data_IF_900891056489
#
_entry.id   IF_900891056489
#
_cell.length_a   1.000
_cell.length_b   1.000
_cell.length_c   1.000
_cell.angle_alpha   90.00
_cell.angle_beta   90.00
_cell.angle_gamma   90.00
#
_symmetry.space_group_name_H-M   'P 1'
#
loop_
_entity.id
_entity.type
_entity.pdbx_description
1 polymer ?
#
# COMPACT_ATOMS: atom_id res chain seq x y z
N UNK A 1 9.83 -12.98 13.25
CA UNK A 1 9.19 -12.00 11.96
C UNK A 1 7.94 -13.05 11.55
N UNK A 2 7.40 -12.28 11.55
CA UNK A 2 6.12 -13.69 10.52
C UNK A 2 5.26 -12.71 9.37
N UNK A 3 5.76 -11.58 8.59
CA UNK A 3 5.67 -10.63 7.83
C UNK A 3 6.71 -10.32 7.50
N UNK A 4 6.21 -9.61 5.83
CA UNK A 4 7.66 -9.10 4.87
C UNK A 4 7.77 -7.95 5.79
N UNK A 5 7.02 -6.99 5.99
CA UNK A 5 6.77 -5.57 7.29
C UNK A 5 7.67 -6.06 7.98
N UNK A 6 8.04 -6.58 8.64
CA UNK A 6 8.78 -7.02 10.20
C UNK A 6 10.11 -7.09 9.72
N UNK A 7 10.73 -7.00 8.73
CA UNK A 7 11.95 -6.89 8.35
C UNK A 7 12.49 -5.46 8.06
N UNK A 8 11.42 -4.92 7.30
CA UNK A 8 11.53 -3.71 6.61
C UNK A 8 11.29 -2.38 7.73
N UNK A 9 10.26 -3.19 9.31
CA UNK A 9 9.90 -1.85 9.64
C UNK A 9 11.54 -1.89 10.61
N UNK A 10 12.44 -2.68 10.56
CA UNK A 10 13.85 -2.75 11.44
C UNK A 10 14.95 -1.68 11.14
N UNK A 11 14.75 -1.57 9.51
CA UNK A 11 15.63 -0.16 9.05
C UNK A 11 14.82 1.20 8.51
N UNK A 12 13.36 1.27 9.06
CA UNK A 12 12.55 2.50 8.97
C UNK A 12 12.83 3.42 9.90
N UNK A 13 13.02 4.35 10.09
CA UNK A 13 12.92 5.67 11.29
C UNK A 13 11.69 5.94 11.83
N UNK A 14 10.64 5.61 11.14
CA UNK A 14 8.80 5.74 11.36
C UNK A 14 7.98 4.98 10.53
N UNK A 15 7.70 4.45 10.88
CA UNK A 15 6.63 3.59 10.38
C UNK A 15 5.08 3.91 10.36
N UNK A 16 3.98 4.37 9.48
CA UNK A 16 2.46 4.77 10.21
C UNK A 16 1.30 3.69 9.07
N UNK A 17 0.62 3.17 9.72
CA UNK A 17 -0.34 2.26 9.36
C UNK A 17 -1.73 3.22 8.81
N UNK A 18 -1.85 2.88 7.41
CA UNK A 18 -3.00 3.83 7.16
C UNK A 18 -4.57 2.76 7.18
N UNK A 19 -5.39 2.33 8.13
CA UNK A 19 -6.25 1.42 8.55
C UNK A 19 -6.81 1.99 7.19
N UNK A 20 -7.74 0.53 6.66
CA UNK A 20 -8.56 0.78 5.75
C UNK A 20 -9.66 -0.39 6.34
N UNK A 21 -11.33 0.04 6.85
CA UNK A 21 -11.93 -1.00 7.23
C UNK A 21 -13.15 -1.06 5.88
N UNK A 22 -13.24 -2.34 5.63
CA UNK A 22 -14.39 -2.97 4.39
C UNK A 22 -14.37 -4.25 4.95
N UNK A 23 -15.53 -4.70 4.62
CA UNK A 23 -16.20 -6.65 4.33
C UNK A 23 -15.54 -6.89 2.61
N UNK A 24 -14.96 -6.26 2.25
CA UNK A 24 -14.40 -6.24 0.64
C UNK A 24 -13.30 -6.89 0.63
N UNK A 25 -12.80 -7.80 -0.49
CA UNK A 25 -12.04 -8.16 -0.88
C UNK A 25 -11.00 -7.07 -1.58
N UNK A 26 -10.22 -6.00 -0.82
CA UNK A 26 -10.04 -4.47 -1.87
C UNK A 26 -8.50 -4.63 -1.96
N UNK A 27 -7.50 -5.65 -1.75
CA UNK A 27 -6.50 -5.79 -1.82
C UNK A 27 -5.72 -5.43 -3.39
N UNK A 28 -6.40 -6.01 -4.29
CA UNK A 28 -6.11 -6.22 -5.91
C UNK A 28 -6.14 -4.65 -5.97
N UNK A 29 -7.40 -4.02 -6.24
CA UNK A 29 -7.75 -2.77 -6.65
C UNK A 29 -6.73 -1.91 -5.85
N UNK A 30 -6.44 -2.11 -4.74
CA UNK A 30 -5.78 -0.69 -3.67
C UNK A 30 -4.32 -0.94 -4.37
N UNK A 31 -3.66 -1.92 -4.45
CA UNK A 31 -2.94 -2.16 -5.00
C UNK A 31 -2.47 -1.78 -6.59
N UNK A 32 -3.46 -1.75 -7.41
CA UNK A 32 -3.75 -1.64 -8.75
C UNK A 32 -3.49 -0.17 -8.48
N UNK A 33 -4.26 0.62 -7.64
CA UNK A 33 -4.80 2.13 -7.55
C UNK A 33 -3.46 2.71 -7.10
N UNK A 34 -2.51 2.06 -5.96
CA UNK A 34 -0.96 2.37 -5.44
C UNK A 34 -0.34 2.12 -6.43
N UNK A 35 0.29 1.71 -7.70
CA UNK A 35 1.15 1.34 -8.58
C UNK A 35 0.83 2.38 -9.62
N UNK A 36 -0.81 2.91 -9.68
CA UNK A 36 -0.56 4.05 -10.54
C UNK A 36 -0.06 5.65 -10.08
N UNK A 37 0.18 5.65 -8.82
CA UNK A 37 1.09 6.98 -8.44
C UNK A 37 2.02 6.37 -7.35
N UNK A 38 2.65 5.92 -7.21
CA UNK A 38 3.51 5.48 -6.82
C UNK A 38 5.06 4.48 -7.91
N UNK A 39 5.67 3.82 -7.08
CA UNK A 39 6.90 3.43 -8.11
C UNK A 39 7.07 1.54 -7.31
N UNK A 40 6.86 1.32 -8.20
CA UNK A 40 6.64 -0.24 -7.54
C UNK A 40 8.71 -0.78 -7.82
N UNK A 41 8.66 -1.81 -6.31
CA UNK A 41 10.27 -1.20 -5.67
C UNK A 41 10.66 -3.01 -5.64
N UNK A 42 9.93 -4.21 -5.36
CA UNK A 42 10.50 -5.31 -5.71
C UNK A 42 9.29 -5.99 -6.20
N UNK A 43 10.01 -7.15 -6.95
CA UNK A 43 8.93 -8.25 -7.98
C UNK A 43 8.49 -9.13 -6.64
N UNK A 44 7.53 -9.73 -6.92
CA UNK A 44 6.94 -10.75 -6.32
C UNK A 44 6.67 -10.33 -4.58
N UNK A 45 7.48 -8.79 -4.11
CA UNK A 45 7.42 -8.42 -2.50
C UNK A 45 5.89 -8.49 -2.05
N UNK A 46 4.91 -9.12 -0.79
CA UNK A 46 3.72 -9.50 -0.38
C UNK A 46 2.49 -9.56 -1.70
N UNK A 47 2.89 -10.18 -2.69
CA UNK A 47 2.27 -10.81 -3.82
C UNK A 47 1.94 -12.32 -4.05
N UNK A 48 2.48 -13.06 -2.83
CA UNK A 48 2.84 -14.36 -2.65
C UNK A 48 1.17 -15.51 -3.05
N UNK A 49 0.02 -14.43 -2.83
CA UNK A 49 -1.18 -14.80 -2.85
C UNK A 49 -1.96 -14.25 -4.16
N UNK A 50 -1.23 -13.58 -4.72
CA UNK A 50 -2.02 -12.32 -5.50
C UNK A 50 -1.20 -12.26 -6.73
N UNK A 51 -2.30 -12.61 -8.10
CA UNK A 51 -1.34 -12.42 -9.30
C UNK A 51 -0.89 -11.24 -9.56
N UNK A 52 -1.13 -9.80 -8.66
CA UNK A 52 -0.18 -9.10 -9.09
C UNK A 52 1.52 -8.79 -8.66
N UNK A 53 2.20 -8.16 -9.14
CA UNK A 53 3.83 -8.23 -9.73
C UNK A 53 4.48 -7.60 -8.37
N UNK A 54 3.97 -7.14 -7.75
CA UNK A 54 4.55 -6.39 -6.18
C UNK A 54 3.62 -5.64 -5.41
N UNK A 55 2.84 -5.59 -3.88
CA UNK A 55 2.76 -5.06 -3.22
C UNK A 55 3.43 -3.77 -2.54
N UNK A 56 4.75 -4.08 -2.80
CA UNK A 56 6.14 -2.48 -2.02
C UNK A 56 6.07 -1.81 -3.38
N UNK A 57 5.68 -0.40 -2.60
CA UNK A 57 5.74 0.85 -3.60
C UNK A 57 6.25 1.70 -2.52
N UNK A 58 7.22 2.85 -3.65
CA UNK A 58 8.21 3.83 -3.14
C UNK A 58 7.50 5.07 -3.79
N UNK A 59 8.05 5.98 -2.88
CA UNK A 59 7.83 7.25 -3.24
C UNK A 59 9.10 8.36 -2.71
N UNK A 60 9.83 9.09 -3.81
CA UNK A 60 10.93 9.96 -3.67
C UNK A 60 10.47 10.90 -2.45
N UNK A 61 9.20 11.11 -2.47
CA UNK A 61 8.63 12.64 -1.35
C UNK A 61 7.78 11.59 0.11
N UNK A 62 7.41 12.51 0.89
CA UNK A 62 6.70 11.59 1.75
C UNK A 62 5.16 11.73 0.98
N UNK A 63 4.30 10.76 0.79
CA UNK A 63 3.39 10.11 -0.14
C UNK A 63 2.15 11.00 0.69
N UNK A 64 2.50 11.03 1.88
CA UNK A 64 1.27 11.78 2.72
C UNK A 64 0.92 13.24 2.69
N UNK A 65 1.82 13.80 1.77
CA UNK A 65 1.70 14.97 1.65
C UNK A 65 1.25 15.33 -0.03
N UNK A 66 1.04 14.09 -0.60
CA UNK A 66 0.96 13.82 -1.96
C UNK A 66 -0.41 13.82 -2.02
N UNK A 67 -1.75 15.37 -2.54
CA UNK A 67 -3.29 15.11 -3.08
C UNK A 67 -3.50 13.53 -3.49
N UNK A 68 -2.59 13.29 -4.82
CA UNK A 68 -3.10 11.47 -5.14
C UNK A 68 -3.18 10.63 -4.11
N UNK A 69 -2.44 10.42 -3.15
CA UNK A 69 -1.79 9.71 -2.18
C UNK A 69 -3.41 9.84 -1.22
N UNK A 70 -3.69 11.20 -0.35
CA UNK A 70 -4.74 11.14 0.12
C UNK A 70 -6.05 11.23 -0.57
N UNK A 71 -6.70 11.33 -1.68
CA UNK A 71 -7.63 10.47 -2.57
C UNK A 71 -7.65 9.27 -2.75
N UNK A 72 -6.67 8.32 -3.29
CA UNK A 72 -6.52 6.96 -3.00
C UNK A 72 -6.61 6.49 -1.78
N UNK A 73 -6.36 7.08 -0.51
CA UNK A 73 -6.84 7.05 0.80
C UNK A 73 -8.73 6.94 1.27
N UNK A 74 -9.07 7.82 0.52
CA UNK A 74 -10.13 8.63 1.44
C UNK A 74 -11.23 7.73 0.01
N UNK A 75 -11.20 7.45 -1.15
CA UNK A 75 -11.53 6.73 -1.92
C UNK A 75 -12.05 5.05 -1.60
N UNK A 76 -11.06 4.39 -0.53
CA UNK A 76 -11.11 3.05 0.01
C UNK A 76 -11.70 3.02 1.15
N UNK A 77 -11.54 4.67 1.94
CA UNK A 77 -11.90 4.39 3.27
C UNK A 77 -13.38 4.42 3.75
N UNK A 78 -14.03 4.98 2.01
CA UNK A 78 -15.54 5.79 1.80
C UNK A 78 -15.79 4.99 1.22
N UNK A 79 -16.08 3.48 1.25
CA UNK A 79 -16.90 2.66 0.48
C UNK A 79 -18.85 3.01 1.31
N UNK A 80 -19.10 3.38 0.77
CA UNK A 80 -20.59 3.57 1.68
C UNK A 80 -21.48 2.28 1.32
N UNK A 81 -22.03 1.96 2.54
CA UNK A 81 -22.87 0.83 2.41
C UNK A 81 -23.72 0.57 1.23
#
# INVERSE_FOLDING_TARGET
MHWHVDFLRQFADKVTAYAIRTPHHIETDLAIAAGRILEPVIPGFGASDSALGTHLFYSRTDPYKSKQFQLLLEKFRFIRP
#
